data_IF_948569660803
#
_entry.id   IF_948569660803
#
_cell.length_a   1.000
_cell.length_b   1.000
_cell.length_c   1.000
_cell.angle_alpha   90.00
_cell.angle_beta   90.00
_cell.angle_gamma   90.00
#
_symmetry.space_group_name_H-M   'P 1'
#
loop_
_entity.id
_entity.type
_entity.pdbx_description
1 polymer ?
#
# COMPACT_ATOMS: atom_id res chain seq x y z
N UNK A 1 -10.50 -3.39 5.28
CA UNK A 1 -9.55 -3.38 4.18
C UNK A 1 -7.82 -3.09 4.80
N UNK A 2 -6.88 -3.96 4.12
CA UNK A 2 -5.48 -3.28 4.41
C UNK A 2 -4.65 -3.39 3.06
N UNK A 3 -4.37 -2.08 3.12
CA UNK A 3 -3.57 -1.38 1.97
C UNK A 3 -1.88 -1.22 2.49
N UNK A 4 -1.14 -1.57 1.45
CA UNK A 4 0.11 -1.09 1.81
C UNK A 4 0.26 -0.15 0.48
N UNK A 5 1.10 1.07 0.94
CA UNK A 5 2.09 1.99 0.59
C UNK A 5 3.81 1.73 0.46
N UNK A 6 4.26 2.30 -0.88
CA UNK A 6 5.55 2.34 -0.69
C UNK A 6 5.48 3.17 -1.89
N UNK A 7 6.43 4.22 -1.31
CA UNK A 7 7.31 5.38 -1.93
C UNK A 7 6.61 6.29 -2.08
N UNK A 8 5.33 6.53 -1.45
CA UNK A 8 4.26 7.71 -1.16
C UNK A 8 4.57 8.17 0.47
N UNK A 9 4.59 9.55 -0.08
CA UNK A 9 5.33 10.68 0.87
C UNK A 9 4.22 10.64 1.83
N UNK A 10 4.67 10.65 3.27
CA UNK A 10 3.79 10.36 4.88
C UNK A 10 2.94 11.40 4.75
N UNK A 11 2.62 12.55 3.94
CA UNK A 11 1.86 13.65 4.33
C UNK A 11 0.47 12.98 3.71
N UNK A 12 0.40 13.05 2.26
CA UNK A 12 -0.40 12.34 1.33
C UNK A 12 -0.65 10.84 2.19
N UNK A 13 0.01 9.97 2.67
CA UNK A 13 -0.57 8.81 3.07
C UNK A 13 -1.56 9.05 4.46
N UNK A 14 -1.32 10.35 5.01
CA UNK A 14 -1.87 10.56 6.04
C UNK A 14 -3.10 11.56 6.11
N UNK A 15 -3.13 11.96 4.92
CA UNK A 15 -5.08 12.58 4.29
C UNK A 15 -5.32 11.12 3.60
N UNK A 16 -4.82 10.56 2.91
CA UNK A 16 -5.54 8.90 2.73
C UNK A 16 -6.11 8.20 3.51
N UNK A 17 -5.27 8.40 4.81
CA UNK A 17 -5.70 7.63 6.15
C UNK A 17 -7.00 8.39 6.16
N UNK A 18 -7.07 9.52 6.85
CA UNK A 18 -8.26 10.21 7.07
C UNK A 18 -9.08 10.26 6.35
N UNK A 19 -9.15 10.65 5.10
CA UNK A 19 -10.09 10.17 4.02
C UNK A 19 -10.94 8.95 3.85
N UNK A 20 -10.21 7.69 4.05
CA UNK A 20 -10.83 6.31 4.06
C UNK A 20 -10.88 5.31 5.47
N UNK A 21 -10.93 6.59 6.73
CA UNK A 21 -11.07 5.53 8.03
C UNK A 21 -9.89 4.79 8.30
N UNK A 22 -9.19 4.97 7.71
CA UNK A 22 -7.88 3.42 7.81
C UNK A 22 -6.93 3.90 8.53
N UNK A 23 -6.70 2.79 9.61
CA UNK A 23 -5.23 3.20 10.66
C UNK A 23 -3.89 3.27 10.23
N UNK A 24 -3.69 4.49 10.17
CA UNK A 24 -2.03 4.59 9.48
C UNK A 24 -0.80 3.52 10.83
N UNK A 25 -0.09 2.61 10.13
CA UNK A 25 0.60 1.85 10.49
C UNK A 25 1.76 1.79 9.55
N UNK A 26 2.94 1.47 10.15
CA UNK A 26 4.18 1.20 9.81
C UNK A 26 4.98 -0.53 9.43
N UNK A 27 3.63 -0.97 9.41
CA UNK A 27 4.64 -2.37 9.35
C UNK A 27 3.08 -3.50 9.06
N UNK A 28 2.70 -4.15 8.08
CA UNK A 28 1.87 -5.42 8.15
C UNK A 28 1.27 -5.89 9.90
N UNK A 29 2.54 -6.49 10.25
CA UNK A 29 2.25 -7.13 11.46
C UNK A 29 1.02 -6.43 12.84
N UNK A 30 0.72 -5.01 12.24
CA UNK A 30 -0.28 -3.99 12.77
C UNK A 30 -1.52 -3.86 12.37
N UNK A 31 -1.67 -4.75 10.88
CA UNK A 31 -2.81 -4.63 10.54
C UNK A 31 -4.23 -4.77 11.79
N UNK A 32 -5.35 -3.94 11.46
CA UNK A 32 -6.18 -4.02 12.31
C UNK A 32 -7.71 -4.39 11.51
N UNK A 33 -8.33 -5.18 12.67
CA UNK A 33 -9.67 -5.89 11.79
C UNK A 33 -10.61 -4.20 11.48
N UNK A 34 -9.99 -3.02 11.33
CA UNK A 34 -10.99 -2.20 10.96
C UNK A 34 -10.53 -1.45 9.93
N UNK A 35 -9.30 -1.85 9.14
CA UNK A 35 -8.78 -1.68 7.88
C UNK A 35 -7.11 -0.97 8.42
N UNK A 36 -6.65 -1.14 7.91
CA UNK A 36 -5.10 -0.57 7.88
C UNK A 36 -4.66 0.27 6.39
N UNK A 37 -3.71 1.43 6.71
CA UNK A 37 -2.94 1.64 5.88
C UNK A 37 -1.43 1.85 5.79
N UNK A 38 -0.64 0.95 5.61
CA UNK A 38 0.75 0.60 5.83
C UNK A 38 1.66 1.41 5.10
N UNK A 39 2.59 2.42 5.66
CA UNK A 39 3.20 3.37 4.62
C UNK A 39 4.73 2.92 4.95
N UNK A 40 4.89 2.17 4.00
CA UNK A 40 6.59 1.64 3.78
C UNK A 40 7.42 2.26 3.32
N UNK A 41 8.37 3.32 4.05
CA UNK A 41 9.41 4.13 3.59
C UNK A 41 10.34 3.77 2.41
N UNK A 42 10.93 4.16 2.17
CA UNK A 42 11.74 3.76 1.20
C UNK A 42 13.16 3.23 1.87
N UNK A 43 13.22 1.90 1.38
CA UNK A 43 13.94 0.82 2.60
C UNK A 43 15.28 0.62 1.63
N UNK A 44 16.27 0.87 2.24
CA UNK A 44 17.33 0.89 1.41
C UNK A 44 18.57 -0.08 2.36
N UNK A 45 17.74 -0.81 3.58
CA UNK A 45 18.49 -1.35 4.60
C UNK A 45 18.07 -2.83 3.96
N UNK A 46 18.95 -3.97 3.58
CA UNK A 46 18.66 -5.14 2.89
C UNK A 46 17.55 -5.70 4.13
N UNK A 47 18.10 -5.71 5.49
CA UNK A 47 17.38 -6.24 6.84
C UNK A 47 16.19 -5.84 7.18
N UNK A 48 15.81 -4.66 6.50
CA UNK A 48 14.43 -3.82 6.66
C UNK A 48 13.61 -4.40 5.73
N UNK A 49 14.10 -4.67 4.70
CA UNK A 49 13.36 -5.48 3.71
C UNK A 49 13.25 -6.45 4.05
N UNK A 50 14.16 -7.12 4.39
CA UNK A 50 13.56 -9.05 4.82
C UNK A 50 12.40 -9.04 5.67
N UNK A 51 12.56 -7.84 6.81
CA UNK A 51 12.01 -7.94 7.78
C UNK A 51 10.23 -7.41 7.11
N UNK A 52 10.12 -6.48 6.03
CA UNK A 52 8.25 -6.46 5.85
C UNK A 52 8.31 -7.72 4.68
N UNK A 53 9.38 -8.09 4.21
CA UNK A 53 9.10 -9.08 3.24
C UNK A 53 8.57 -10.34 4.01
N UNK A 54 9.35 -10.27 5.09
CA UNK A 54 8.66 -11.33 6.19
C UNK A 54 6.92 -11.49 6.46
N UNK A 55 6.81 -9.87 6.93
CA UNK A 55 5.41 -9.23 7.17
C UNK A 55 4.09 -9.88 6.36
N UNK A 56 4.59 -9.28 4.97
CA UNK A 56 3.93 -9.51 3.97
C UNK A 56 3.65 -11.08 3.50
N UNK A 57 4.40 -11.60 3.72
CA UNK A 57 4.46 -13.11 3.75
C UNK A 57 3.56 -13.71 4.85
N UNK A 58 3.43 -13.39 5.87
CA UNK A 58 2.84 -13.94 6.99
C UNK A 58 1.63 -13.52 7.17
N UNK A 59 0.78 -11.94 6.24
CA UNK A 59 -0.29 -11.49 6.28
C UNK A 59 -0.62 -11.59 4.82
N UNK A 60 -0.10 -12.10 4.07
CA UNK A 60 -0.79 -11.95 2.87
C UNK A 60 -2.02 -12.43 2.35
N UNK A 61 -2.92 -12.75 3.36
CA UNK A 61 -4.54 -13.03 2.74
C UNK A 61 -4.94 -11.77 3.39
N UNK A 62 -4.44 -11.40 4.28
CA UNK A 62 -5.09 -10.13 4.90
C UNK A 62 -4.60 -8.85 4.19
N UNK A 63 -3.55 -9.30 2.97
CA UNK A 63 -3.42 -7.76 2.12
C UNK A 63 -4.62 -7.48 0.86
N UNK A 64 -5.17 -6.35 0.93
CA UNK A 64 -6.40 -5.96 -0.05
C UNK A 64 -5.72 -5.39 -1.65
N UNK A 65 -4.68 -4.57 -1.29
CA UNK A 65 -3.99 -3.95 -2.67
C UNK A 65 -2.55 -3.73 -2.34
N UNK A 66 -1.51 -3.80 -2.85
CA UNK A 66 -0.27 -2.92 -2.35
C UNK A 66 -0.03 -2.19 -3.68
N UNK A 67 0.12 -1.09 -3.34
CA UNK A 67 0.56 0.40 -4.84
C UNK A 67 1.59 0.84 -4.01
N UNK A 68 2.81 1.06 -5.44
CA UNK A 68 4.14 1.29 -5.68
C UNK A 68 3.78 2.63 -5.90
N UNK A 69 4.49 3.91 -5.92
CA UNK A 69 4.84 5.06 -6.21
C UNK A 69 6.24 5.27 -6.37
N UNK A 70 6.39 5.29 -7.87
CA UNK A 70 7.90 5.46 -8.10
C UNK A 70 8.74 3.99 -8.40
N UNK A 71 7.84 2.79 -8.91
CA UNK A 71 8.25 1.72 -8.99
C UNK A 71 10.37 1.85 -9.56
N UNK A 72 10.47 2.25 -10.91
CA UNK A 72 11.37 2.50 -11.37
C UNK A 72 12.83 2.78 -10.61
N UNK A 73 12.43 3.78 -8.97
CA UNK A 73 13.68 4.23 -8.62
C UNK A 73 12.93 2.96 -7.18
N UNK A 74 12.57 1.85 -6.91
CA UNK A 74 12.14 1.46 -6.29
C UNK A 74 12.83 0.08 -6.04
N UNK A 75 14.29 -0.35 -5.30
CA UNK A 75 15.22 -0.86 -5.72
C UNK A 75 14.29 -2.63 -4.83
N UNK A 76 13.04 -2.31 -4.37
CA UNK A 76 12.48 -3.65 -3.63
C UNK A 76 11.06 -3.86 -4.50
N UNK A 77 11.04 -3.34 -6.06
CA UNK A 77 10.04 -3.22 -6.63
C UNK A 77 9.68 -4.72 -7.34
N UNK A 78 10.66 -5.46 -7.71
CA UNK A 78 10.72 -6.89 -8.20
C UNK A 78 9.85 -7.73 -6.80
N UNK A 79 10.47 -7.67 -5.37
CA UNK A 79 10.59 -8.57 -4.33
C UNK A 79 9.09 -8.43 -4.13
N UNK A 80 8.51 -7.17 -4.07
CA UNK A 80 7.12 -6.37 -3.36
C UNK A 80 6.33 -7.32 -4.54
N UNK A 81 6.22 -6.89 -5.65
CA UNK A 81 5.02 -7.46 -6.34
C UNK A 81 5.43 -8.69 -6.42
N UNK A 82 6.40 -9.64 -6.48
CA UNK A 82 6.51 -11.03 -6.26
C UNK A 82 5.50 -11.53 -4.71
N UNK A 83 5.40 -10.27 -3.38
CA UNK A 83 5.15 -11.07 -2.67
C UNK A 83 3.84 -10.66 -2.82
N UNK A 84 2.70 -9.74 -3.58
CA UNK A 84 1.72 -9.50 -3.37
C UNK A 84 0.65 -10.03 -4.47
N UNK A 85 -0.07 -10.65 -3.47
CA UNK A 85 -1.48 -11.75 -4.26
C UNK A 85 -1.37 -11.04 -5.54
N UNK A 86 -2.21 -12.22 -6.63
CA UNK A 86 -2.67 -11.45 -7.96
C UNK A 86 -3.62 -10.51 -8.08
N UNK A 87 -3.71 -9.67 -9.09
CA UNK A 87 -4.41 -9.04 -8.92
C UNK A 87 -4.72 -7.33 -7.79
N UNK A 88 -3.78 -7.69 -7.08
CA UNK A 88 -3.79 -6.99 -5.73
C UNK A 88 -2.55 -5.62 -5.95
N UNK A 89 -1.44 -5.61 -7.03
CA UNK A 89 -0.45 -4.82 -7.03
C UNK A 89 -0.91 -3.46 -8.15
N UNK A 90 -0.60 -2.49 -7.41
CA UNK A 90 -0.91 -1.54 -8.34
C UNK A 90 0.49 -0.86 -8.40
N UNK A 91 1.03 0.23 -9.24
CA UNK A 91 2.15 1.17 -10.24
C UNK A 91 1.46 2.47 -10.15
N UNK A 92 2.11 3.65 -9.57
CA UNK A 92 1.66 4.99 -10.04
C UNK A 92 3.43 5.47 -10.03
N UNK A 93 3.85 6.32 -11.22
CA UNK A 93 4.70 7.31 -11.45
C UNK A 93 5.09 7.92 -10.28
N UNK A 94 6.54 7.73 -10.34
CA UNK A 94 7.38 8.66 -8.85
C UNK A 94 7.40 10.27 -9.04
N UNK A 95 6.99 10.59 -10.64
CA UNK A 95 7.20 11.59 -11.07
C UNK A 95 5.87 12.51 -10.89
N UNK A 96 4.87 12.27 -10.71
CA UNK A 96 3.25 12.57 -10.22
C UNK A 96 4.08 13.76 -9.34
N UNK A 97 2.95 15.20 -9.28
CA UNK A 97 2.83 15.97 -8.63
C UNK A 97 2.08 15.45 -7.47
N UNK A 98 1.93 16.06 -6.06
CA UNK A 98 1.39 15.49 -4.76
C UNK A 98 -0.02 15.28 -4.84
N UNK A 99 -0.49 16.11 -5.65
CA UNK A 99 -2.09 16.74 -5.51
C UNK A 99 -2.41 15.52 -6.94
N UNK A 100 -1.70 15.39 -8.05
CA UNK A 100 -2.03 14.06 -9.09
C UNK A 100 -1.67 12.49 -8.52
N UNK A 101 -0.91 12.75 -7.60
CA UNK A 101 -0.96 11.26 -7.02
C UNK A 101 -1.95 11.40 -5.61
N UNK A 102 -2.14 12.07 -5.65
CA UNK A 102 -3.12 11.75 -4.30
C UNK A 102 -4.50 11.58 -5.21
N UNK A 103 -4.85 12.52 -6.26
CA UNK A 103 -5.99 12.22 -6.94
C UNK A 103 -6.14 10.48 -7.69
N UNK A 104 -4.70 10.51 -8.33
CA UNK A 104 -4.70 8.94 -8.70
C UNK A 104 -4.72 7.48 -7.38
N UNK A 105 -4.14 8.01 -6.14
CA UNK A 105 -4.86 7.15 -5.12
C UNK A 105 -5.91 6.98 -4.75
N UNK A 106 -6.90 8.23 -4.92
CA UNK A 106 -8.09 7.93 -4.22
C UNK A 106 -8.94 7.02 -5.53
N UNK A 107 -8.60 7.64 -7.12
CA UNK A 107 -9.26 6.47 -7.74
C UNK A 107 -9.31 4.96 -7.88
N UNK A 108 -7.59 4.71 -7.46
CA UNK A 108 -7.29 3.11 -7.68
C UNK A 108 -8.15 2.83 -5.76
N UNK A 109 -8.31 3.69 -5.06
CA UNK A 109 -9.04 3.18 -3.34
C UNK A 109 -10.62 3.01 -3.55
N UNK A 110 -10.99 4.21 -4.30
CA UNK A 110 -12.68 4.33 -4.62
C UNK A 110 -12.91 3.03 -5.24
N UNK A 111 -12.45 2.32 -6.26
CA UNK A 111 -11.78 1.40 -7.59
C UNK A 111 -12.28 0.24 -6.21
N UNK A 112 -11.36 0.25 -5.54
CA UNK A 112 -11.16 -0.76 -4.48
C UNK A 112 -12.40 -1.44 -3.27
N UNK A 113 -12.59 -0.11 -2.46
CA UNK A 113 -13.91 -0.21 -2.10
C UNK A 113 -15.00 -0.52 -2.77
N UNK A 114 -15.60 -0.20 -3.65
CA UNK A 114 -16.66 -0.09 -4.66
C UNK A 114 -17.20 -1.71 -4.62
N UNK A 115 -15.45 -2.71 -5.20
CA UNK A 115 -15.65 -3.63 -5.18
C UNK A 115 -15.39 -4.59 -4.08
N UNK A 116 -14.93 -4.32 -2.77
CA UNK A 116 -15.04 -5.00 -1.75
C UNK A 116 -16.71 -4.85 -0.55
N UNK A 117 -16.98 -3.66 -1.51
CA UNK A 117 -18.86 -3.43 -0.86
C UNK A 117 -19.63 -4.12 -1.53
N UNK A 118 -19.40 -5.07 -2.59
CA UNK A 118 -19.90 -5.80 -3.21
C UNK A 118 -19.66 -7.23 -2.99
N UNK A 119 -19.19 -7.67 -2.64
CA UNK A 119 -18.47 -8.91 -1.88
C UNK A 119 -19.33 -8.91 -0.56
N UNK A 120 -19.24 -8.06 -0.12
CA UNK A 120 -20.53 -8.02 1.44
C UNK A 120 -21.87 -8.23 1.10
N UNK A 121 -22.21 -7.97 0.25
CA UNK A 121 -23.99 -7.97 -0.25
C UNK A 121 -24.64 -9.17 -0.67
#
# INVERSE_FOLDING_TARGET
MNIVLYGVPAETARQIARKYDLNLVNTPDKFNPAGSLVVVPPMTVPRQLLTFYNAMLHHEDAVDAVIICGLETCDAASTVQYCTPPGKFFSLSGELEAEELESELILILDSLFAEGNRINL
#
